data_IF_520147756125
#
_entry.id   IF_520147756125
#
_cell.length_a   1.000
_cell.length_b   1.000
_cell.length_c   1.000
_cell.angle_alpha   90.00
_cell.angle_beta   90.00
_cell.angle_gamma   90.00
#
_symmetry.space_group_name_H-M   'P 1'
#
loop_
_entity.id
_entity.type
_entity.pdbx_description
1 polymer ?
#
# COMPACT_ATOMS: atom_id res chain seq x y z
N UNK A 1 -27.52 -0.41 -2.22
CA UNK A 1 -27.17 -1.24 -3.45
C UNK A 1 -25.55 -0.45 -3.66
N UNK A 2 -23.90 -1.33 -2.89
CA UNK A 2 -23.29 -0.58 -3.44
C UNK A 2 -22.52 -1.40 -5.02
N UNK A 3 -22.53 -0.37 -5.79
CA UNK A 3 -21.80 -0.94 -6.96
C UNK A 3 -20.74 -1.05 -6.82
N UNK A 4 -20.05 -2.20 -6.88
CA UNK A 4 -18.72 -2.47 -7.26
C UNK A 4 -18.29 -3.12 -8.81
N UNK A 5 -17.59 -1.94 -8.90
CA UNK A 5 -16.66 -2.57 -10.39
C UNK A 5 -15.43 -2.73 -10.66
N UNK A 6 -14.65 -4.15 -11.00
CA UNK A 6 -13.50 -4.28 -11.07
C UNK A 6 -13.12 -4.03 -12.68
N UNK A 7 -11.72 -3.64 -12.60
CA UNK A 7 -11.54 -3.31 -13.95
C UNK A 7 -9.76 -4.34 -13.65
N UNK A 8 -9.51 -4.70 -14.94
CA UNK A 8 -7.76 -6.01 -14.94
C UNK A 8 -7.42 -4.88 -16.35
N UNK A 9 -5.99 -4.74 -15.58
CA UNK A 9 -5.06 -4.02 -16.89
C UNK A 9 -4.09 -5.20 -16.74
N UNK A 10 -3.62 -5.61 -18.39
CA UNK A 10 -2.49 -6.71 -18.05
C UNK A 10 -0.97 -6.15 -18.79
N UNK A 11 -0.40 -5.69 -18.13
CA UNK A 11 1.34 -5.33 -19.17
C UNK A 11 1.93 -6.44 -18.84
N UNK A 12 2.53 -6.75 -19.99
CA UNK A 12 4.49 -7.81 -20.40
C UNK A 12 5.02 -6.91 -19.53
N UNK A 13 5.55 -7.99 -18.78
CA UNK A 13 7.50 -7.43 -18.03
C UNK A 13 8.36 -7.48 -19.37
N UNK A 14 9.25 -6.35 -18.86
CA UNK A 14 10.23 -5.45 -19.66
C UNK A 14 11.05 -6.80 -20.09
N UNK A 15 11.81 -7.10 -21.06
CA UNK A 15 12.85 -8.00 -21.53
C UNK A 15 13.86 -7.90 -20.62
N UNK A 16 14.37 -9.01 -20.25
CA UNK A 16 15.66 -9.37 -19.05
C UNK A 16 14.90 -9.32 -17.41
N UNK A 17 13.62 -8.82 -17.02
CA UNK A 17 13.39 -9.04 -15.71
C UNK A 17 12.44 -10.33 -15.76
N UNK A 18 12.94 -11.26 -14.98
CA UNK A 18 12.27 -12.69 -14.73
C UNK A 18 11.37 -12.10 -13.61
N UNK A 19 10.15 -13.25 -13.55
CA UNK A 19 9.07 -13.13 -12.34
C UNK A 19 9.36 -13.01 -11.17
N UNK A 20 10.69 -13.66 -10.74
CA UNK A 20 11.25 -13.75 -9.18
C UNK A 20 11.63 -12.78 -9.05
N UNK A 21 12.72 -11.96 -10.04
CA UNK A 21 12.73 -10.35 -9.52
C UNK A 21 11.51 -9.53 -8.78
N UNK A 22 10.57 -9.73 -10.11
CA UNK A 22 9.49 -8.96 -9.52
C UNK A 22 8.47 -9.39 -8.83
N UNK A 23 8.67 -10.80 -7.77
CA UNK A 23 8.69 -10.93 -6.40
C UNK A 23 8.83 -10.61 -5.39
N UNK A 24 10.20 -10.63 -5.35
CA UNK A 24 11.26 -10.49 -4.76
C UNK A 24 11.24 -8.54 -3.91
N UNK A 25 10.97 -7.73 -5.28
CA UNK A 25 10.69 -6.74 -4.98
C UNK A 25 9.77 -6.06 -4.62
N UNK A 26 8.23 -6.72 -5.20
CA UNK A 26 6.97 -6.97 -4.16
C UNK A 26 6.79 -7.16 -2.82
N UNK A 27 8.22 -8.20 -2.24
CA UNK A 27 7.66 -8.43 -0.93
C UNK A 27 8.66 -7.67 -0.15
N UNK A 28 9.56 -6.45 -0.64
CA UNK A 28 10.18 -5.46 -0.29
C UNK A 28 9.11 -4.39 0.36
N UNK A 29 8.49 -4.49 1.13
CA UNK A 29 7.54 -4.28 1.27
C UNK A 29 8.24 -2.38 1.49
N UNK A 30 9.15 -2.19 2.30
CA UNK A 30 10.06 -1.09 2.43
C UNK A 30 10.43 -0.25 1.15
N UNK A 31 10.88 -1.41 0.32
CA UNK A 31 11.16 -0.76 -0.74
C UNK A 31 10.02 -0.14 -1.76
N UNK A 32 9.11 -0.33 -1.73
CA UNK A 32 7.55 -0.88 -2.20
C UNK A 32 6.90 0.75 -1.55
N UNK A 33 6.69 0.28 -0.44
CA UNK A 33 6.49 2.17 0.14
C UNK A 33 7.23 3.36 -0.50
N UNK A 34 8.72 3.45 -0.43
CA UNK A 34 9.58 3.66 -1.22
C UNK A 34 9.47 4.63 -2.31
N UNK A 35 8.91 3.90 -3.12
CA UNK A 35 8.34 3.83 -4.47
C UNK A 35 7.71 4.84 -4.92
N UNK A 36 6.29 5.61 -3.81
CA UNK A 36 5.63 6.23 -3.53
C UNK A 36 6.43 8.14 -3.27
N UNK A 37 6.62 8.91 -3.72
CA UNK A 37 7.48 10.17 -3.58
C UNK A 37 6.38 11.18 -2.66
N UNK A 38 5.01 10.26 -2.22
CA UNK A 38 4.46 11.39 -1.31
C UNK A 38 4.78 10.77 0.08
N UNK A 39 5.14 9.65 0.51
CA UNK A 39 5.68 9.44 1.54
C UNK A 39 6.70 9.88 2.28
N UNK A 40 6.35 10.55 3.05
CA UNK A 40 7.64 11.17 4.13
C UNK A 40 8.29 10.44 5.01
N UNK A 41 7.15 9.61 5.60
CA UNK A 41 7.71 8.93 6.91
C UNK A 41 7.00 7.10 6.82
N UNK A 42 7.75 6.27 7.18
CA UNK A 42 7.40 4.99 7.48
C UNK A 42 7.78 4.42 8.81
N UNK A 43 7.12 3.56 9.49
CA UNK A 43 7.78 2.72 10.32
C UNK A 43 6.75 1.67 10.54
N UNK A 44 7.21 0.14 10.79
CA UNK A 44 6.07 -0.88 11.10
C UNK A 44 5.31 -0.72 12.36
N UNK A 45 4.41 -1.16 12.37
CA UNK A 45 3.89 -1.48 13.85
C UNK A 45 2.99 -2.24 13.85
N UNK A 46 2.32 -3.10 15.10
CA UNK A 46 1.54 -3.88 15.49
C UNK A 46 0.38 -3.66 14.99
N UNK A 47 -0.21 -4.90 14.22
CA UNK A 47 -2.17 -4.86 13.98
C UNK A 47 -2.51 -3.81 14.72
N UNK A 48 -3.33 -3.00 13.87
CA UNK A 48 -4.12 -1.77 14.98
C UNK A 48 -5.45 -2.44 15.38
N UNK A 49 -6.25 -2.05 16.10
CA UNK A 49 -7.53 -2.12 16.71
C UNK A 49 -8.40 -2.32 15.45
N UNK A 50 -8.49 -1.92 14.55
CA UNK A 50 -9.22 -1.80 13.39
C UNK A 50 -9.09 -2.84 12.21
N UNK A 51 -8.02 -3.67 12.70
CA UNK A 51 -7.83 -4.79 11.47
C UNK A 51 -8.55 -5.92 11.70
N UNK A 52 -9.31 -6.17 10.84
CA UNK A 52 -10.09 -7.50 10.37
C UNK A 52 -9.45 -8.92 10.87
N UNK A 53 -9.51 -9.92 10.57
CA UNK A 53 -9.27 -11.15 11.40
C UNK A 53 -8.21 -11.78 10.20
N UNK A 54 -8.38 -11.43 9.47
CA UNK A 54 -8.07 -11.86 7.93
C UNK A 54 -6.62 -11.02 7.85
N UNK A 55 -6.39 -9.85 8.42
CA UNK A 55 -5.08 -9.04 8.42
C UNK A 55 -4.21 -8.90 9.51
N UNK A 56 -4.69 -9.55 10.53
CA UNK A 56 -3.95 -10.06 12.01
C UNK A 56 -3.00 -10.30 11.45
N UNK A 57 -2.49 -11.45 10.53
CA UNK A 57 -0.81 -11.87 9.85
C UNK A 57 -0.70 -11.22 9.20
N UNK A 58 -0.59 -9.92 8.80
CA UNK A 58 -0.26 -9.41 7.49
C UNK A 58 0.75 -8.57 8.51
N UNK A 59 1.43 -8.00 7.62
CA UNK A 59 2.81 -6.41 8.26
C UNK A 59 2.09 -5.76 8.40
N UNK A 60 2.11 -4.45 9.23
CA UNK A 60 1.68 -3.04 9.30
C UNK A 60 2.40 -2.30 9.81
N UNK A 61 2.25 -1.29 8.49
CA UNK A 61 3.06 -0.09 8.45
C UNK A 61 2.31 1.32 9.03
N UNK A 62 2.84 2.19 9.99
CA UNK A 62 1.90 3.69 9.84
C UNK A 62 2.69 4.23 8.44
N UNK A 63 2.16 4.46 7.89
CA UNK A 63 2.55 6.40 6.58
C UNK A 63 2.22 7.13 6.71
N UNK A 64 3.51 8.28 6.36
CA UNK A 64 2.94 9.91 6.63
C UNK A 64 3.05 9.74 4.84
N UNK A 65 1.91 10.38 4.17
CA UNK A 65 1.77 11.44 3.19
C UNK A 65 1.75 12.95 3.13
N UNK A 66 3.00 13.63 2.28
CA UNK A 66 2.95 14.95 2.35
C UNK A 66 2.17 15.32 1.25
N UNK A 67 0.64 15.74 1.19
CA UNK A 67 -0.52 15.70 0.26
C UNK A 67 -0.85 17.32 0.27
N UNK A 68 -1.12 17.77 -0.92
CA UNK A 68 -1.70 18.73 -1.21
C UNK A 68 -3.65 18.82 -1.54
N UNK A 69 -4.13 18.99 -0.59
CA UNK A 69 -5.40 19.11 -1.05
C UNK A 69 -6.26 20.05 -1.93
N UNK A 70 -5.46 21.37 -1.77
CA UNK A 70 -5.68 22.54 -2.47
C UNK A 70 -4.40 23.38 -2.95
N UNK A 71 -4.94 24.33 -4.09
CA UNK A 71 -4.08 25.04 -4.43
C UNK A 71 -3.12 25.73 -3.30
N UNK A 72 -2.32 25.86 -2.68
CA UNK A 72 -1.86 25.95 -1.21
C UNK A 72 -1.85 25.77 -0.40
N UNK A 73 -2.88 24.78 0.07
CA UNK A 73 -2.68 23.96 1.30
C UNK A 73 -2.03 22.09 1.21
N UNK A 74 -0.60 22.53 1.81
CA UNK A 74 -0.07 21.18 2.14
C UNK A 74 -0.43 20.89 3.17
N UNK A 75 -0.90 19.38 3.74
CA UNK A 75 -0.90 18.84 4.79
C UNK A 75 -0.32 17.57 5.11
N UNK A 76 0.48 17.06 5.93
CA UNK A 76 0.46 15.68 5.94
C UNK A 76 -0.80 14.40 6.34
N UNK A 77 -0.64 13.97 5.88
CA UNK A 77 -1.74 12.50 6.44
C UNK A 77 -1.06 11.36 6.94
N UNK A 78 -1.38 11.12 8.06
CA UNK A 78 -0.82 9.39 8.16
C UNK A 78 -2.17 8.97 8.46
N UNK A 79 -1.59 7.26 7.83
CA UNK A 79 -2.40 6.39 8.00
C UNK A 79 -1.92 4.60 8.12
N UNK A 80 -2.72 3.76 8.36
CA UNK A 80 -2.22 2.74 8.35
C UNK A 80 -2.65 1.81 7.07
N UNK A 81 -1.14 1.12 6.85
CA UNK A 81 -1.43 0.08 5.77
C UNK A 81 -1.32 -1.09 6.03
N UNK A 82 -1.86 -2.41 5.85
CA UNK A 82 -1.32 -3.94 5.45
C UNK A 82 -0.65 -4.72 4.41
N UNK A 83 0.05 -5.16 4.53
CA UNK A 83 1.08 -5.88 3.54
C UNK A 83 0.93 -6.98 3.60
N UNK A 84 0.54 -8.02 2.56
CA UNK A 84 -0.07 -9.72 2.76
C UNK A 84 0.86 -10.22 1.18
N UNK A 85 2.36 -10.66 1.68
CA UNK A 85 2.53 -11.45 0.12
C UNK A 85 1.96 -12.53 -0.07
N UNK A 86 1.47 -12.59 -1.19
CA UNK A 86 1.20 -13.56 -1.98
C UNK A 86 2.35 -14.72 -2.52
N UNK A 87 1.94 -15.69 -2.84
CA UNK A 87 2.78 -16.28 -3.88
C UNK A 87 2.91 -16.06 -5.50
N UNK A 88 2.25 -15.21 -5.44
CA UNK A 88 1.92 -14.65 -6.80
C UNK A 88 2.53 -13.10 -7.15
N UNK A 89 2.86 -12.06 -5.77
CA UNK A 89 2.22 -11.35 -5.57
C UNK A 89 2.34 -10.55 -4.75
N UNK A 90 1.43 -9.25 -4.29
CA UNK A 90 1.36 -8.62 -2.73
C UNK A 90 -0.21 -7.69 -3.14
N UNK A 91 -0.46 -8.12 -1.53
CA UNK A 91 -2.27 -7.73 -1.58
C UNK A 91 -1.67 -6.49 -0.24
N UNK A 92 -1.88 -5.57 -1.00
CA UNK A 92 -2.51 -4.30 0.34
C UNK A 92 -3.56 -3.54 0.73
N UNK A 93 -3.66 -3.35 1.73
CA UNK A 93 -5.16 -2.93 2.20
C UNK A 93 -4.61 -1.53 3.30
N UNK A 94 -5.36 -0.18 2.59
CA UNK A 94 -4.88 1.30 3.18
C UNK A 94 -6.29 1.34 3.72
N UNK A 95 -5.86 2.10 4.88
CA UNK A 95 -6.68 2.58 5.97
C UNK A 95 -6.58 4.09 6.06
N UNK A 96 -7.14 4.76 4.63
CA UNK A 96 -6.55 6.76 4.29
C UNK A 96 -8.16 7.45 5.43
N UNK A 97 -7.35 8.03 6.36
CA UNK A 97 -8.07 9.05 6.97
C UNK A 97 -9.20 9.93 5.78
N UNK A 98 -10.21 10.50 6.67
CA UNK A 98 -11.35 11.17 5.83
C UNK A 98 -12.09 10.41 4.69
N UNK A 99 -12.73 9.40 4.53
CA UNK A 99 -13.70 8.51 4.11
C UNK A 99 -13.17 8.06 2.39
N UNK A 100 -12.06 8.39 2.54
CA UNK A 100 -11.53 7.83 1.38
C UNK A 100 -11.37 6.24 1.60
N UNK A 101 -12.39 5.30 1.86
CA UNK A 101 -12.09 3.94 1.66
C UNK A 101 -12.75 3.28 0.25
#
# INVERSE_FOLDING_TARGET
>A
MSKRTVFTTVTPLPAGISRQIVLDFLHDHQEMIDLNPLVKERHPIPPPSHASADEYRCQWYSLTDKISYFPGVAGDVTYTCAFNDLPTGLETHCYAPAGLS
#
